data_IF_712736146547
#
_entry.id   IF_712736146547
#
_cell.length_a   1.000
_cell.length_b   1.000
_cell.length_c   1.000
_cell.angle_alpha   90.00
_cell.angle_beta   90.00
_cell.angle_gamma   90.00
#
_symmetry.space_group_name_H-M   'P 1'
#
loop_
_entity.id
_entity.type
_entity.pdbx_description
1 polymer ?
#
# COMPACT_ATOMS: atom_id res chain seq x y z
N UNK A 1 -16.86 -13.69 -1.27
CA UNK A 1 -15.26 -13.78 -1.07
C UNK A 1 -15.09 -12.84 0.10
N UNK A 2 -14.56 -13.04 0.83
CA UNK A 2 -13.46 -12.30 1.97
C UNK A 2 -12.15 -12.11 1.63
N UNK A 3 -11.31 -11.57 1.99
CA UNK A 3 -10.00 -11.58 1.93
C UNK A 3 -9.89 -11.02 3.42
N UNK A 4 -8.61 -11.53 3.92
CA UNK A 4 -8.09 -11.27 5.28
C UNK A 4 -6.51 -10.78 5.07
N UNK A 5 -6.55 -9.42 5.15
CA UNK A 5 -4.90 -8.84 4.90
C UNK A 5 -4.26 -8.96 6.33
N UNK A 6 -4.55 -9.15 7.75
CA UNK A 6 -4.23 -8.61 8.39
C UNK A 6 -3.14 -9.83 8.73
N UNK A 7 -2.74 -10.61 7.89
CA UNK A 7 -1.51 -11.54 8.50
C UNK A 7 -0.53 -11.64 7.84
N UNK A 8 0.30 -12.76 8.16
CA UNK A 8 1.34 -13.01 6.89
C UNK A 8 1.31 -13.39 5.76
N UNK A 9 -0.17 -13.67 5.09
CA UNK A 9 -0.45 -13.74 3.39
C UNK A 9 -0.90 -12.28 3.20
N UNK A 10 -0.88 -10.90 3.91
CA UNK A 10 -1.70 -9.68 2.74
C UNK A 10 -0.68 -9.16 2.17
N UNK A 11 -0.31 -9.83 1.65
CA UNK A 11 0.49 -9.44 -0.10
C UNK A 11 -1.17 -10.35 -1.08
N UNK A 12 -1.52 -9.30 -2.07
CA UNK A 12 -2.03 -9.75 -3.09
C UNK A 12 -1.51 -9.70 -4.51
N UNK A 13 -1.51 -10.96 -5.38
CA UNK A 13 -1.27 -10.47 -6.73
C UNK A 13 -3.14 -10.85 -7.52
N UNK A 14 -3.41 -9.65 -8.65
CA UNK A 14 -4.03 -10.09 -9.36
C UNK A 14 -3.87 -10.24 -10.73
N UNK A 15 -4.21 -11.37 -11.38
CA UNK A 15 -3.53 -11.77 -12.43
C UNK A 15 -4.96 -12.00 -13.37
N UNK A 16 -4.87 -11.44 -15.11
CA UNK A 16 -5.64 -11.55 -15.77
C UNK A 16 -5.45 -11.06 -17.04
N UNK A 17 -5.86 -11.29 -18.64
CA UNK A 17 -5.86 -11.03 -19.40
C UNK A 17 -6.16 -9.63 -19.79
N UNK A 18 -5.93 -8.80 -20.50
CA UNK A 18 -6.28 -7.33 -21.05
C UNK A 18 -7.77 -7.19 -21.07
N UNK A 19 -8.35 -6.08 -20.16
CA UNK A 19 -9.83 -6.17 -20.10
C UNK A 19 -10.42 -7.22 -19.11
N UNK A 20 -10.15 -8.02 -18.65
CA UNK A 20 -10.41 -9.16 -17.61
C UNK A 20 -10.75 -8.87 -16.48
N UNK A 21 -11.39 -6.92 -15.97
CA UNK A 21 -11.34 -6.43 -14.96
C UNK A 21 -10.45 -6.63 -13.74
N UNK A 22 -9.23 -6.83 -13.57
CA UNK A 22 -7.75 -6.58 -13.30
C UNK A 22 -8.27 -5.47 -11.63
N UNK A 23 -8.34 -4.24 -12.96
CA UNK A 23 -8.59 -2.56 -12.22
C UNK A 23 -9.67 -2.82 -11.54
N UNK A 24 -10.93 -2.88 -11.99
CA UNK A 24 -11.95 -3.07 -11.52
C UNK A 24 -12.04 -3.96 -9.86
N UNK A 25 -11.42 -4.88 -10.02
CA UNK A 25 -11.07 -5.83 -8.78
C UNK A 25 -10.78 -4.90 -7.49
N UNK A 26 -9.42 -4.23 -7.73
CA UNK A 26 -8.05 -3.24 -6.77
C UNK A 26 -9.28 -2.48 -6.77
N UNK A 27 -9.83 -1.27 -7.69
CA UNK A 27 -10.85 -0.78 -7.08
C UNK A 27 -11.90 -1.00 -5.75
N UNK A 28 -12.57 -1.79 -6.11
CA UNK A 28 -13.13 -2.75 -5.54
C UNK A 28 -12.80 -3.01 -3.83
N UNK A 29 -11.10 -3.70 -3.97
CA UNK A 29 -10.89 -4.20 -2.52
C UNK A 29 -10.87 -2.93 -1.85
N UNK A 30 -10.12 -1.71 -2.48
CA UNK A 30 -9.65 -0.53 -2.14
C UNK A 30 -11.41 -0.17 -1.13
N UNK A 31 -12.21 -0.17 -2.14
CA UNK A 31 -13.14 0.63 -1.29
C UNK A 31 -13.83 0.18 -0.39
N UNK A 32 -13.92 -1.39 -0.92
CA UNK A 32 -14.54 -2.00 0.67
C UNK A 32 -13.56 -1.69 2.07
N UNK A 33 -12.14 -2.03 1.49
CA UNK A 33 -11.15 -2.03 2.78
C UNK A 33 -11.82 -0.33 3.48
N UNK A 34 -11.36 0.39 2.51
CA UNK A 34 -12.08 2.18 3.30
C UNK A 34 -13.57 1.79 3.56
N UNK A 35 -14.32 1.11 3.11
CA UNK A 35 -15.37 1.45 4.24
C UNK A 35 -15.87 0.89 5.57
N UNK A 36 -14.55 -0.42 6.12
CA UNK A 36 -14.33 -0.62 7.10
C UNK A 36 -12.89 -0.73 7.94
N UNK A 37 -12.50 0.17 7.69
CA UNK A 37 -11.13 0.94 8.56
C UNK A 37 -11.17 2.60 8.15
N UNK A 38 -10.40 3.57 9.08
CA UNK A 38 -10.46 4.33 8.76
C UNK A 38 -9.06 4.94 8.65
N UNK A 39 -8.63 6.45 8.05
CA UNK A 39 -7.66 6.83 7.45
C UNK A 39 -5.96 6.37 8.50
N UNK A 40 -6.55 6.56 9.80
CA UNK A 40 -5.47 6.27 10.92
C UNK A 40 -5.29 4.73 10.91
N UNK A 41 -6.26 4.08 10.09
CA UNK A 41 -5.63 2.32 10.59
C UNK A 41 -5.31 2.07 9.29
N UNK A 42 -5.73 2.82 7.90
CA UNK A 42 -5.46 2.20 6.54
C UNK A 42 -4.91 3.02 5.63
N UNK A 43 -4.07 2.95 4.72
CA UNK A 43 -3.91 4.05 4.09
C UNK A 43 -3.24 3.13 2.54
N UNK A 44 -3.47 4.05 1.28
CA UNK A 44 -2.98 3.90 0.32
C UNK A 44 -2.43 4.40 -0.22
N UNK A 45 -1.16 3.76 -1.38
CA UNK A 45 -0.01 4.50 -1.84
C UNK A 45 -0.71 3.98 -3.31
N UNK A 46 -1.40 4.55 -4.52
CA UNK A 46 -1.52 4.11 -5.46
C UNK A 46 -0.31 4.22 -6.74
N UNK A 47 -0.31 3.08 -7.97
CA UNK A 47 0.26 3.53 -8.76
C UNK A 47 -0.52 2.82 -10.06
N UNK A 48 -1.28 3.93 -11.47
CA UNK A 48 -1.96 3.24 -12.19
C UNK A 48 -0.83 3.54 -13.58
N UNK A 49 -1.44 2.07 -13.56
CA UNK A 49 -0.49 1.38 -15.54
C UNK A 49 -1.71 0.88 -15.86
N UNK A 50 -2.63 1.02 -15.68
CA UNK A 50 -4.03 0.16 -16.30
C UNK A 50 -4.87 0.67 -17.05
N UNK A 51 -4.59 1.78 -16.57
CA UNK A 51 -5.71 2.71 -17.59
C UNK A 51 -6.45 4.35 -17.04
N UNK A 52 -6.18 4.64 -15.98
CA UNK A 52 -6.06 5.68 -15.34
C UNK A 52 -7.52 5.40 -14.34
N UNK A 53 -7.82 4.17 -13.77
CA UNK A 53 -9.35 4.17 -12.95
C UNK A 53 -8.66 4.46 -11.53
N UNK A 54 -7.62 4.34 -11.23
CA UNK A 54 -7.43 4.60 -9.96
C UNK A 54 -6.95 5.84 -9.60
N UNK A 55 -6.88 6.50 -10.49
CA UNK A 55 -6.77 8.06 -10.36
C UNK A 55 -8.11 8.62 -9.61
N UNK A 56 -9.10 8.29 -10.40
CA UNK A 56 -10.34 8.26 -9.54
C UNK A 56 -10.58 8.18 -7.97
N UNK A 57 -9.44 7.97 -7.61
CA UNK A 57 -9.77 7.59 -5.94
C UNK A 57 -8.97 8.73 -4.99
N UNK A 58 -8.25 9.33 -5.70
CA UNK A 58 -6.56 10.61 -4.79
C UNK A 58 -7.72 10.97 -4.22
N UNK A 59 -9.07 11.52 -4.11
CA UNK A 59 -9.57 12.56 -3.22
C UNK A 59 -10.35 11.78 -1.96
N UNK A 60 -10.06 10.52 -1.96
CA UNK A 60 -10.29 9.75 -0.68
C UNK A 60 -9.20 9.95 0.59
N UNK A 61 -9.78 9.98 1.36
CA UNK A 61 -8.93 10.30 2.51
C UNK A 61 -8.09 9.40 3.34
N UNK A 62 -8.18 8.11 2.39
CA UNK A 62 -7.12 6.83 2.91
C UNK A 62 -6.29 6.95 1.62
N UNK A 63 -6.45 7.72 0.46
CA UNK A 63 -5.57 7.66 -0.46
C UNK A 63 -4.26 8.43 -0.44
N UNK A 64 -3.22 8.39 -0.11
CA UNK A 64 -2.19 9.63 0.25
C UNK A 64 -1.70 9.68 -1.16
N UNK A 65 -1.86 9.35 -2.38
CA UNK A 65 -1.60 9.82 -3.58
C UNK A 65 -1.58 8.89 -4.46
N UNK A 66 -1.75 9.27 -6.37
CA UNK A 66 -1.92 8.28 -7.24
C UNK A 66 -0.94 9.05 -8.22
N UNK A 67 0.57 7.67 -8.31
CA UNK A 67 1.23 7.83 -9.55
C UNK A 67 0.53 7.16 -10.75
N UNK A 68 0.55 8.31 -11.82
CA UNK A 68 0.04 7.68 -13.43
C UNK A 68 1.41 7.63 -14.00
N UNK A 69 1.56 6.68 -15.23
CA UNK A 69 2.03 6.36 -16.29
C UNK A 69 3.23 7.22 -16.64
N UNK A 70 3.01 8.94 -16.52
CA UNK A 70 3.66 10.21 -17.10
C UNK A 70 4.34 10.63 -16.18
N UNK A 71 4.23 9.73 -14.82
CA UNK A 71 5.23 10.65 -14.00
C UNK A 71 6.06 9.38 -12.74
N UNK A 72 6.96 9.55 -13.98
CA UNK A 72 8.28 8.34 -13.49
C UNK A 72 8.50 9.22 -12.11
N UNK A 73 8.72 10.57 -11.95
CA UNK A 73 9.09 10.69 -10.44
C UNK A 73 8.42 10.54 -9.25
N UNK A 74 6.93 10.75 -9.65
CA UNK A 74 6.04 10.19 -8.46
C UNK A 74 5.92 8.69 -8.49
N UNK A 75 6.54 7.92 -9.53
CA UNK A 75 6.41 6.07 -8.87
C UNK A 75 7.25 6.08 -8.80
N UNK A 76 8.56 6.84 -8.99
CA UNK A 76 9.88 6.53 -7.72
C UNK A 76 9.68 6.56 -6.24
N UNK A 77 8.93 8.08 -6.31
CA UNK A 77 8.55 8.54 -4.47
C UNK A 77 7.41 7.66 -4.03
N UNK A 78 6.76 7.13 -4.51
CA UNK A 78 5.57 5.79 -3.90
C UNK A 78 6.51 4.44 -3.53
N UNK A 79 7.13 4.58 -4.39
CA UNK A 79 8.02 2.92 -3.96
C UNK A 79 8.73 3.09 -2.79
N UNK A 80 10.04 4.94 -2.89
CA UNK A 80 10.84 4.77 -1.90
C UNK A 80 9.66 5.57 -0.25
N UNK A 81 8.77 6.55 -0.60
CA UNK A 81 8.29 6.35 0.64
C UNK A 81 7.48 4.97 1.56
N UNK A 82 7.23 3.66 0.56
CA UNK A 82 6.87 2.43 0.84
C UNK A 82 8.23 2.28 2.18
N UNK A 83 9.57 1.90 0.94
CA UNK A 83 10.61 1.47 1.67
C UNK A 83 11.13 1.74 2.75
N UNK A 84 10.89 3.13 2.82
CA UNK A 84 11.21 4.27 3.74
C UNK A 84 10.50 3.73 5.24
N UNK A 85 9.37 3.84 5.07
CA UNK A 85 7.90 3.24 5.99
C UNK A 85 8.28 1.82 6.78
N UNK A 86 8.98 1.43 6.08
CA UNK A 86 9.48 -0.10 6.59
C UNK A 86 10.50 -0.39 6.99
N UNK A 87 11.55 0.79 6.63
CA UNK A 87 12.56 0.75 7.75
C UNK A 87 12.48 1.53 8.91
N UNK A 88 11.98 2.63 8.63
CA UNK A 88 11.18 3.20 10.05
C UNK A 88 10.38 2.45 10.92
N UNK A 89 9.31 1.58 10.37
CA UNK A 89 9.12 0.39 11.07
C UNK A 89 9.90 -0.68 11.76
N UNK A 90 10.73 -0.98 11.43
CA UNK A 90 11.87 -1.95 11.37
C UNK A 90 12.93 -1.47 12.86
N UNK A 91 12.93 -0.30 12.65
CA UNK A 91 13.74 0.32 14.10
C UNK A 91 12.51 0.66 15.30
N UNK A 92 11.60 1.38 14.49
CA UNK A 92 10.57 1.57 15.80
C UNK A 92 10.33 -0.01 16.59
N UNK A 93 9.90 -1.01 15.84
CA UNK A 93 9.36 -2.49 16.56
C UNK A 93 10.79 -2.91 17.15
N UNK A 94 11.46 -2.70 16.83
CA UNK A 94 12.78 -2.88 17.91
C UNK A 94 13.15 -2.10 19.30
N UNK A 95 12.96 -0.83 18.95
CA UNK A 95 13.24 0.09 20.08
C UNK A 95 12.05 -0.04 20.72
N UNK A 96 10.54 -0.26 20.40
CA UNK A 96 9.51 -0.71 21.48
C UNK A 96 9.28 -2.26 21.89
N UNK A 97 9.56 -2.81 21.31
CA UNK A 97 10.08 -3.94 21.60
C UNK A 97 8.92 -4.76 20.98
N UNK A 98 8.66 -4.73 19.84
CA UNK A 98 7.13 -5.11 18.84
C UNK A 98 7.13 -6.25 18.31
N UNK A 99 6.65 -7.28 18.48
CA UNK A 99 6.89 -8.70 18.50
C UNK A 99 6.42 -8.98 16.83
N UNK A 100 5.34 -8.07 16.47
CA UNK A 100 4.45 -8.53 15.36
C UNK A 100 3.64 -7.39 15.09
N UNK A 101 3.15 -7.13 13.32
CA UNK A 101 2.72 -6.15 13.16
C UNK A 101 0.96 -6.06 13.92
N UNK A 102 0.45 -7.39 14.16
CA UNK A 102 -0.49 -7.52 15.37
C UNK A 102 -0.62 -6.37 16.57
N UNK A 103 0.49 -6.86 17.13
CA UNK A 103 1.01 -5.68 17.71
C UNK A 103 1.24 -4.45 18.13
N UNK A 104 1.62 -4.35 17.07
CA UNK A 104 1.64 -3.00 16.63
C UNK A 104 -0.30 -2.27 16.45
N UNK A 105 -0.67 -2.91 15.68
CA UNK A 105 -2.20 -2.61 15.66
C UNK A 105 -3.08 -2.52 16.84
N UNK A 106 -2.90 -3.44 18.01
CA UNK A 106 -3.09 -3.32 19.14
C UNK A 106 -2.76 -2.10 19.74
N UNK A 107 -1.23 -1.93 19.76
CA UNK A 107 -0.69 -0.11 20.82
C UNK A 107 -1.27 0.49 19.76
N UNK A 108 -1.71 0.61 18.50
CA UNK A 108 -2.59 2.17 17.76
C UNK A 108 -4.22 1.90 18.63
N UNK A 109 -4.56 0.99 18.94
CA UNK A 109 -5.94 0.84 19.24
C UNK A 109 -6.32 1.16 20.42
N UNK A 110 -5.22 1.04 21.49
CA UNK A 110 -5.27 1.30 22.39
C UNK A 110 -4.14 2.97 22.85
N UNK A 111 -4.26 3.87 22.08
CA UNK A 111 -3.54 4.74 21.90
C UNK A 111 -1.71 4.82 22.84
N UNK A 112 -1.37 3.68 22.29
CA UNK A 112 -0.05 3.43 23.25
C UNK A 112 0.97 3.71 22.41
N UNK A 113 0.76 4.29 20.91
CA UNK A 113 2.52 4.50 20.10
C UNK A 113 2.74 5.99 20.91
N UNK A 114 4.01 5.97 20.41
CA UNK A 114 4.79 7.03 20.52
C UNK A 114 4.22 8.17 19.86
N UNK A 115 3.94 9.56 20.72
CA UNK A 115 3.18 10.88 19.83
C UNK A 115 4.08 11.41 18.19
N UNK A 116 3.11 11.06 17.53
CA UNK A 116 3.82 11.79 15.95
C UNK A 116 3.72 10.15 15.36
N UNK A 117 3.80 8.96 15.66
CA UNK A 117 3.82 7.69 15.36
C UNK A 117 2.49 7.25 14.17
N UNK A 118 2.66 7.93 13.25
CA UNK A 118 1.72 6.91 12.06
C UNK A 118 1.44 5.87 12.48
N UNK A 119 0.13 6.03 12.10
CA UNK A 119 -0.43 4.23 13.51
C UNK A 119 -1.27 3.46 11.53
N UNK A 120 -0.94 4.19 10.93
CA UNK A 120 -1.74 3.51 9.73
C UNK A 120 -0.91 1.88 8.93
N UNK A 121 -2.04 0.90 8.32
CA UNK A 121 -1.23 0.08 7.34
C UNK A 121 -0.96 0.51 6.54
N UNK A 122 0.04 0.78 5.71
CA UNK A 122 0.49 1.18 4.44
C UNK A 122 0.34 0.24 3.16
N UNK A 123 -0.53 -0.02 2.48
CA UNK A 123 -0.55 -0.52 1.28
C UNK A 123 -0.01 -0.23 -0.47
N UNK A 124 1.15 -0.21 -0.54
CA UNK A 124 1.36 -0.34 -1.98
C UNK A 124 0.69 -0.60 -3.28
N UNK A 125 -0.72 -0.36 -3.97
CA UNK A 125 -1.75 -0.28 -5.36
C UNK A 125 -0.34 -0.33 -6.07
N UNK A 126 0.24 -1.86 -7.40
CA UNK A 126 0.41 -1.51 -8.13
C UNK A 126 -0.60 -1.81 -9.07
N UNK A 127 -1.22 -0.82 -10.53
CA UNK A 127 -1.97 -1.70 -11.60
C UNK A 127 -0.98 -1.42 -12.76
N UNK A 128 -1.03 -2.99 -13.01
CA UNK A 128 0.10 -3.47 -14.20
C UNK A 128 1.24 -3.44 -13.77
N UNK A 129 2.03 -4.23 -12.84
CA UNK A 129 3.13 -4.75 -12.67
C UNK A 129 4.31 -4.84 -13.57
N UNK A 130 4.15 -5.38 -14.88
CA UNK A 130 4.98 -5.19 -15.86
C UNK A 130 5.59 -3.93 -16.57
N UNK A 131 4.23 -2.96 -16.50
CA UNK A 131 4.41 -1.74 -17.00
C UNK A 131 5.19 -0.80 -15.80
N UNK A 132 5.05 -1.09 -14.91
CA UNK A 132 6.21 -0.24 -13.50
C UNK A 132 7.00 -0.97 -13.76
N UNK A 133 7.17 -2.09 -13.65
CA UNK A 133 8.50 -2.47 -14.26
C UNK A 133 9.57 -1.88 -15.30
N UNK A 134 8.98 -1.92 -15.98
CA UNK A 134 9.70 -1.24 -17.36
C UNK A 134 9.64 -0.19 -17.59
N UNK A 135 9.25 1.03 -16.11
CA UNK A 135 9.29 2.69 -16.61
C UNK A 135 10.14 2.65 -15.51
N UNK A 136 10.58 1.69 -14.56
CA UNK A 136 10.87 2.00 -13.20
C UNK A 136 12.16 1.13 -13.02
N UNK A 137 13.35 1.18 -13.00
CA UNK A 137 14.21 -0.03 -13.22
C UNK A 137 14.28 -0.24 -11.91
N UNK A 138 14.41 0.12 -10.56
CA UNK A 138 14.96 -0.18 -9.39
C UNK A 138 13.62 -0.58 -8.98
N UNK A 139 12.37 -1.18 -9.42
CA UNK A 139 11.18 -1.19 -8.93
C UNK A 139 10.70 -2.50 -8.51
N UNK A 140 11.62 -3.58 -9.49
CA UNK A 140 12.12 -4.96 -9.53
C UNK A 140 12.40 -5.17 -7.37
N UNK A 141 13.44 -4.34 -7.24
CA UNK A 141 14.63 -4.56 -6.02
C UNK A 141 13.95 -4.20 -4.92
N UNK A 142 12.98 -2.83 -4.66
CA UNK A 142 12.36 -2.02 -4.06
C UNK A 142 10.95 -2.94 -3.47
N UNK A 143 10.16 -3.65 -4.66
CA UNK A 143 9.31 -4.48 -4.61
C UNK A 143 9.87 -5.63 -3.70
N UNK A 144 10.58 -6.40 -4.29
CA UNK A 144 10.99 -7.29 -3.22
C UNK A 144 11.55 -7.25 -2.34
N UNK A 145 12.51 -6.36 -1.76
CA UNK A 145 12.79 -5.92 -0.12
C UNK A 145 11.82 -5.65 0.63
N UNK A 146 10.28 -5.23 0.23
CA UNK A 146 8.98 -4.75 0.84
C UNK A 146 8.28 -6.13 1.20
N UNK A 147 8.68 -7.27 0.20
CA UNK A 147 7.64 -8.34 0.45
C UNK A 147 7.86 -9.47 1.00
#
# INVERSE_FOLDING_TARGET
LLLDLSGAHGHIAVVGAPQSGRSTLLRTALASAMLTHTPDELRFICVDFGGGTLAGMEEAPHVSGVAVRHDEARVRRALTIVRQRVEERERLFRELKIDSAQDFRRLREQGALPEGTDGADLVLVLDNWGAVRGAVEEADEIVQDIA
#
